data_IF_369979271283
#
_entry.id   IF_369979271283
#
_cell.length_a   1.000
_cell.length_b   1.000
_cell.length_c   1.000
_cell.angle_alpha   90.00
_cell.angle_beta   90.00
_cell.angle_gamma   90.00
#
_symmetry.space_group_name_H-M   'P 1'
#
loop_
_entity.id
_entity.type
_entity.pdbx_description
1 polymer ?
#
# COMPACT_ATOMS: atom_id res chain seq x y z
N UNK A 1 7.94 -4.12 -0.48
CA UNK A 1 9.19 -4.48 0.88
C UNK A 1 7.84 -4.49 1.77
N UNK A 2 7.59 -4.44 3.22
CA UNK A 2 7.51 -4.34 4.49
C UNK A 2 8.27 -4.05 5.51
N UNK A 3 7.64 -2.55 6.51
CA UNK A 3 8.42 -2.65 7.88
C UNK A 3 9.84 -1.63 7.40
N UNK A 4 9.61 -0.85 6.50
CA UNK A 4 10.39 0.40 5.80
C UNK A 4 10.28 1.40 6.46
N UNK A 5 11.08 2.50 6.49
CA UNK A 5 11.11 3.63 6.86
C UNK A 5 12.04 4.67 6.17
N UNK A 6 13.43 4.03 5.74
CA UNK A 6 14.47 5.31 5.04
C UNK A 6 15.26 3.84 3.89
N UNK A 7 14.40 4.31 2.78
CA UNK A 7 14.73 3.24 1.69
C UNK A 7 15.91 3.13 1.28
N UNK A 8 16.88 4.27 1.86
CA UNK A 8 18.31 4.40 1.37
C UNK A 8 18.96 3.30 2.58
N UNK A 9 19.12 3.15 3.76
CA UNK A 9 19.52 1.85 4.69
C UNK A 9 18.51 0.91 5.07
N UNK A 10 19.64 -0.36 5.65
CA UNK A 10 19.02 -0.85 6.59
C UNK A 10 18.41 -0.94 7.66
N UNK A 11 17.47 -1.18 8.12
CA UNK A 11 17.45 -0.36 9.41
C UNK A 11 16.80 -2.24 10.24
N UNK A 12 16.99 -3.82 9.54
CA UNK A 12 16.49 -4.60 10.15
C UNK A 12 15.19 -5.00 10.28
N UNK A 13 13.88 -4.46 9.95
CA UNK A 13 12.72 -4.67 10.39
C UNK A 13 12.30 -4.83 8.69
N UNK A 14 12.82 -4.46 8.11
CA UNK A 14 12.43 -4.65 6.63
C UNK A 14 12.00 -6.60 6.16
N UNK A 15 10.83 -6.77 5.25
CA UNK A 15 10.79 -7.35 4.81
C UNK A 15 10.69 -7.56 3.59
N UNK A 16 11.18 -8.39 2.28
CA UNK A 16 11.19 -8.56 1.52
C UNK A 16 10.41 -10.19 0.60
N UNK A 17 9.06 -9.94 0.31
CA UNK A 17 8.67 -10.98 -0.17
C UNK A 17 8.22 -10.83 -1.65
N UNK A 18 8.30 -11.65 -2.29
CA UNK A 18 7.99 -12.03 -3.70
C UNK A 18 6.67 -12.01 -3.97
N UNK A 19 5.82 -11.48 -4.86
CA UNK A 19 4.64 -11.32 -5.34
C UNK A 19 4.13 -12.54 -6.08
N UNK A 20 3.55 -13.44 -5.68
CA UNK A 20 2.66 -14.73 -6.13
C UNK A 20 1.73 -14.60 -7.59
N UNK A 21 1.25 -13.73 -6.62
CA UNK A 21 -0.26 -12.96 -7.86
C UNK A 21 -0.49 -11.50 -7.54
N UNK A 22 -1.11 -11.01 -8.41
CA UNK A 22 -1.46 -9.67 -8.98
C UNK A 22 -2.63 -9.89 -9.42
N UNK A 23 -3.74 -9.15 -8.90
CA UNK A 23 -5.00 -9.52 -9.10
C UNK A 23 -5.35 -7.69 -9.37
N UNK A 24 -5.55 -7.22 -10.39
CA UNK A 24 -6.38 -6.11 -10.44
C UNK A 24 -8.07 -6.14 -10.48
N UNK A 25 -9.06 -5.23 -9.75
CA UNK A 25 -9.79 -4.96 -10.15
C UNK A 25 -10.45 -5.59 -11.36
N UNK A 26 -11.58 -6.79 -11.66
CA UNK A 26 -11.81 -7.18 -12.70
C UNK A 26 -12.89 -6.11 -13.91
N UNK A 27 -12.80 -4.86 -13.49
CA UNK A 27 -14.04 -3.76 -14.20
C UNK A 27 -12.97 -2.31 -13.98
N UNK A 28 -11.33 -2.50 -13.84
CA UNK A 28 -10.35 -1.61 -13.89
C UNK A 28 -10.40 -1.39 -15.41
N UNK A 29 -10.75 0.16 -15.54
CA UNK A 29 -10.10 1.01 -17.17
C UNK A 29 -9.05 1.76 -16.69
N UNK A 30 -8.35 1.23 -17.68
CA UNK A 30 -7.29 2.02 -17.70
C UNK A 30 -7.21 3.64 -18.45
N UNK A 31 -8.48 3.76 -18.72
CA UNK A 31 -8.89 5.10 -19.85
C UNK A 31 -9.08 6.03 -19.05
N UNK A 32 -10.21 5.91 -18.01
CA UNK A 32 -10.67 6.60 -17.05
C UNK A 32 -9.76 6.48 -15.70
N UNK A 33 -9.33 5.47 -15.22
CA UNK A 33 -8.89 4.89 -13.60
C UNK A 33 -10.05 4.43 -13.25
N UNK A 34 -11.59 4.34 -13.30
CA UNK A 34 -12.46 3.74 -12.86
C UNK A 34 -12.01 2.36 -12.37
N UNK A 35 -12.37 2.41 -10.80
CA UNK A 35 -12.09 0.75 -10.28
C UNK A 35 -9.92 0.76 -10.30
N UNK A 36 -9.57 1.89 -10.28
CA UNK A 36 -7.77 1.46 -9.54
C UNK A 36 -7.51 0.79 -8.05
N UNK A 37 -7.69 -0.12 -8.36
CA UNK A 37 -7.41 -1.27 -7.35
C UNK A 37 -6.89 -2.24 -7.23
N UNK A 38 -5.81 -2.81 -6.96
CA UNK A 38 -5.55 -4.26 -7.10
C UNK A 38 -4.89 -4.81 -5.78
N UNK A 39 -5.47 -6.18 -5.56
CA UNK A 39 -4.74 -6.96 -4.52
C UNK A 39 -3.26 -7.85 -4.93
N UNK A 40 -2.27 -8.00 -4.01
CA UNK A 40 -1.00 -8.68 -3.84
C UNK A 40 -0.96 -9.97 -3.19
N UNK A 41 -0.74 -10.80 -3.76
CA UNK A 41 -0.32 -12.43 -2.88
C UNK A 41 0.66 -12.40 -2.65
N UNK A 42 1.35 -12.40 -1.44
CA UNK A 42 2.79 -13.16 -1.06
C UNK A 42 3.10 -14.24 -1.46
N UNK A 43 4.07 -14.61 -1.87
CA UNK A 43 4.84 -15.67 -1.94
C UNK A 43 4.56 -16.87 -0.25
N UNK A 44 5.06 -15.86 0.74
CA UNK A 44 5.40 -16.28 2.04
C UNK A 44 4.41 -15.00 2.47
N UNK A 45 3.82 -15.54 3.92
CA UNK A 45 3.46 -14.71 4.67
C UNK A 45 4.27 -13.72 5.57
N UNK A 46 4.01 -12.23 5.48
CA UNK A 46 4.78 -11.33 6.70
C UNK A 46 4.51 -11.75 7.64
N UNK A 47 5.53 -11.40 8.49
CA UNK A 47 6.05 -11.43 9.84
C UNK A 47 5.11 -10.54 10.68
N UNK A 48 4.30 -10.88 11.31
CA UNK A 48 3.88 -9.38 12.12
C UNK A 48 4.60 -9.01 13.39
N UNK A 49 4.43 -7.76 13.70
CA UNK A 49 5.19 -7.41 14.53
C UNK A 49 5.25 -5.41 14.81
N UNK A 50 6.21 -5.06 15.49
CA UNK A 50 5.70 -3.73 15.37
C UNK A 50 5.78 -2.99 14.32
N UNK A 51 6.73 -3.31 13.44
CA UNK A 51 6.84 -3.23 12.20
C UNK A 51 6.09 -3.35 11.23
N UNK A 52 5.37 -4.22 11.49
CA UNK A 52 4.27 -4.75 10.19
C UNK A 52 3.47 -5.36 10.65
N UNK A 53 1.89 -4.50 10.26
CA UNK A 53 0.76 -4.54 10.89
C UNK A 53 -0.02 -4.52 9.54
N UNK A 54 -1.33 -5.19 9.60
CA UNK A 54 -2.46 -4.73 8.68
C UNK A 54 -3.05 -3.69 8.92
N UNK A 55 -3.69 -3.00 7.83
CA UNK A 55 -4.85 -1.91 8.32
C UNK A 55 -6.31 -2.23 8.28
N UNK A 56 -6.78 -1.96 9.29
CA UNK A 56 -8.55 -2.61 9.13
C UNK A 56 -8.69 -2.06 8.01
N UNK A 57 -10.28 -2.99 7.39
CA UNK A 57 -10.59 -2.19 6.10
C UNK A 57 -12.34 -1.22 6.45
N UNK A 58 -12.50 -0.31 5.80
CA UNK A 58 -13.09 0.38 6.16
C UNK A 58 -14.55 -0.67 6.08
N UNK A 59 -15.81 0.06 7.27
CA UNK A 59 -16.73 -0.52 7.12
C UNK A 59 -18.01 0.41 6.62
N UNK A 60 -17.89 1.92 6.41
CA UNK A 60 -18.69 2.79 5.99
C UNK A 60 -17.78 3.78 5.13
N UNK A 61 -18.06 4.58 4.33
CA UNK A 61 -17.68 5.89 4.01
C UNK A 61 -17.57 6.79 4.36
N UNK A 62 -16.12 7.19 4.96
CA UNK A 62 -15.83 8.87 5.29
C UNK A 62 -16.57 9.79 5.00
N UNK A 63 -17.51 10.01 6.29
CA UNK A 63 -18.15 11.83 5.80
C UNK A 63 -17.10 12.97 5.03
N UNK A 64 -17.38 14.13 4.57
CA UNK A 64 -16.79 15.19 3.68
C UNK A 64 -16.15 15.79 5.25
N UNK A 65 -14.60 16.14 5.42
CA UNK A 65 -14.20 16.67 6.31
C UNK A 65 -13.41 15.63 7.38
N UNK A 66 -14.24 14.32 6.99
CA UNK A 66 -12.55 13.78 7.80
C UNK A 66 -11.30 13.98 7.44
N UNK A 67 -10.63 13.77 8.26
CA UNK A 67 -8.76 13.98 8.53
C UNK A 67 -8.46 12.58 8.17
N UNK A 68 -7.68 12.67 7.28
CA UNK A 68 -6.92 11.59 6.71
C UNK A 68 -5.13 11.41 6.89
N UNK A 69 -4.66 10.53 7.04
CA UNK A 69 -2.92 10.67 6.88
C UNK A 69 -2.85 9.88 5.39
N UNK A 70 -2.25 10.98 4.63
CA UNK A 70 -1.56 10.03 3.58
C UNK A 70 0.18 9.88 3.76
N UNK A 71 0.46 8.97 3.38
CA UNK A 71 2.27 8.76 3.32
C UNK A 71 2.61 8.22 2.21
N UNK A 72 4.03 8.05 2.47
CA UNK A 72 4.95 7.43 0.73
C UNK A 72 6.43 7.72 0.88
N UNK A 73 7.06 7.89 0.10
CA UNK A 73 8.68 8.21 -0.48
C UNK A 73 8.37 8.70 -1.32
N UNK A 74 7.35 8.93 -2.23
CA UNK A 74 7.11 9.79 -3.49
C UNK A 74 7.37 11.32 -3.45
N UNK A 75 7.78 12.15 -4.54
CA UNK A 75 7.59 13.53 -4.85
C UNK A 75 6.38 14.06 -4.00
N UNK A 76 7.05 15.00 -3.13
CA UNK A 76 6.11 15.69 -2.40
C UNK A 76 5.75 17.31 -3.22
N UNK A 77 6.50 17.77 -4.41
CA UNK A 77 5.86 18.75 -5.51
C UNK A 77 5.40 18.18 -6.42
N UNK A 78 4.34 18.91 -6.96
CA UNK A 78 3.67 18.73 -8.23
C UNK A 78 4.99 18.78 -9.26
N UNK A 79 5.04 18.21 -10.39
CA UNK A 79 6.23 18.31 -11.58
C UNK A 79 5.94 19.75 -11.93
N UNK A 80 6.29 20.63 -12.59
CA UNK A 80 5.87 22.11 -13.81
C UNK A 80 6.07 21.70 -14.52
#
# INVERSE_FOLDING_TARGET
RLGENDLRRREGTEQERRVAAAIPHPAFDPTTLDNDLMLLRLDRPAALGRAVRPIPLPRACAPPGTSCLVSGWGTVTTPR
#
